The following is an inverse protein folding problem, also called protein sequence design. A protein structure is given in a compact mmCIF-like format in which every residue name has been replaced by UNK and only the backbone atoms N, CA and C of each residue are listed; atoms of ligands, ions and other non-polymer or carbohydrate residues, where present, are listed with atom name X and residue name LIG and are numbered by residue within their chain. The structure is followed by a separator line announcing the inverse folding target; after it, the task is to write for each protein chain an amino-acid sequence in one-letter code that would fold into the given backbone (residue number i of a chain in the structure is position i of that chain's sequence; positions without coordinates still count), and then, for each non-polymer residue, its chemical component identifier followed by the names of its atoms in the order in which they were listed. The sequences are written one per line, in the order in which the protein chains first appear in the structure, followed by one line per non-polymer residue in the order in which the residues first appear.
data_IF_836125045859
#
_entry.id   IF_836125045859
#
_cell.length_a   1.000
_cell.length_b   1.000
_cell.length_c   1.000
_cell.angle_alpha   90.00
_cell.angle_beta   90.00
_cell.angle_gamma   90.00
#
_symmetry.space_group_name_H-M   'P 1'
#
loop_
_entity.id
_entity.type
_entity.pdbx_description
1 polymer ?
#
# COMPACT_ATOMS: atom_id res chain seq x y z
N UNK A 1 28.92 36.74 14.89
CA UNK A 1 29.52 37.57 14.18
C UNK A 1 30.25 37.60 13.32
N UNK A 2 31.38 38.10 13.02
CA UNK A 2 32.18 37.62 11.31
C UNK A 2 33.62 36.59 12.11
N UNK A 3 33.64 36.81 12.96
CA UNK A 3 34.92 36.12 13.77
C UNK A 3 34.30 34.45 13.92
N UNK A 4 32.79 34.55 14.24
CA UNK A 4 31.97 33.45 14.69
C UNK A 4 32.18 32.71 13.04
N UNK A 5 31.94 33.41 12.03
CA UNK A 5 31.42 32.87 11.00
C UNK A 5 33.30 32.13 10.11
N UNK A 6 34.54 33.54 10.85
CA UNK A 6 35.96 32.48 10.19
C UNK A 6 35.72 31.57 10.66
N UNK A 7 36.12 31.10 12.20
CA UNK A 7 36.08 29.76 12.90
C UNK A 7 35.52 28.83 12.52
N UNK A 8 34.28 28.83 12.50
CA UNK A 8 33.47 27.95 11.00
C UNK A 8 34.01 27.28 9.90
N UNK A 9 34.37 28.58 8.83
CA UNK A 9 35.53 28.21 7.77
C UNK A 9 36.62 27.47 8.28
N UNK A 10 37.37 27.76 9.01
CA UNK A 10 38.66 27.26 9.19
C UNK A 10 38.56 26.00 9.53
N UNK A 11 37.49 25.80 10.47
CA UNK A 11 36.87 24.29 10.72
C UNK A 11 36.41 23.50 9.45
N UNK A 12 36.58 24.29 8.64
CA UNK A 12 36.12 23.62 6.69
C UNK A 12 37.49 22.54 6.53
N UNK A 13 38.76 22.91 6.75
CA UNK A 13 39.57 22.22 5.66
C UNK A 13 40.92 22.40 6.45
N UNK A 14 41.55 21.59 6.65
CA UNK A 14 43.00 21.63 7.52
C UNK A 14 43.90 22.95 7.18
N UNK A 15 44.02 23.60 5.91
CA UNK A 15 44.80 24.59 5.36
C UNK A 15 44.13 26.02 6.03
N UNK A 16 43.12 25.93 5.96
CA UNK A 16 42.50 27.30 6.73
C UNK A 16 42.33 26.99 8.22
N UNK A 17 42.27 26.21 8.55
CA UNK A 17 42.38 25.91 10.03
C UNK A 17 43.69 26.28 11.00
N UNK A 18 44.99 26.03 9.71
CA UNK A 18 46.28 26.47 10.23
C UNK A 18 46.57 28.00 9.96
N UNK A 19 46.06 28.52 8.80
CA UNK A 19 45.79 29.57 8.91
C UNK A 19 45.19 30.93 10.02
N UNK A 20 44.21 29.93 10.62
CA UNK A 20 42.83 30.66 11.16
C UNK A 20 44.11 30.61 12.68
N UNK A 21 44.90 29.80 13.10
CA UNK A 21 45.91 29.80 14.24
C UNK A 21 46.89 30.27 14.02
N UNK A 22 47.22 30.78 12.84
CA UNK A 22 48.83 31.62 12.63
C UNK A 22 48.99 33.08 13.09
N UNK A 23 46.77 33.65 12.79
CA UNK A 23 46.47 34.49 12.98
C UNK A 23 46.53 35.47 11.54
N UNK A 24 46.63 34.62 10.35
CA UNK A 24 46.50 35.10 8.96
C UNK A 24 45.11 35.40 8.57
N UNK A 25 44.81 36.37 7.96
CA UNK A 25 43.55 36.20 7.36
C UNK A 25 42.92 35.54 6.08
N UNK A 26 41.97 34.90 5.95
CA UNK A 26 41.25 34.10 5.00
C UNK A 26 41.11 34.83 3.97
N UNK A 27 41.25 34.18 2.53
CA UNK A 27 40.94 35.60 1.54
C UNK A 27 39.09 35.31 1.32
N UNK A 28 38.33 36.39 0.53
CA UNK A 28 37.53 36.28 0.39
C UNK A 28 36.82 34.80 -0.78
N UNK A 29 38.03 34.50 -1.45
CA UNK A 29 37.62 32.90 -2.34
C UNK A 29 37.85 31.40 -0.86
N UNK A 30 38.43 31.67 -0.31
CA UNK A 30 38.77 31.01 0.36
C UNK A 30 37.47 30.92 1.58
N UNK A 31 36.72 31.77 2.10
CA UNK A 31 35.88 31.80 2.93
C UNK A 31 34.50 31.28 2.28
N UNK A 32 34.62 31.61 0.50
CA UNK A 32 33.43 31.06 -0.08
C UNK A 32 33.20 29.35 -0.15
N UNK A 33 34.67 29.53 -0.53
CA UNK A 33 34.77 27.91 -0.80
C UNK A 33 35.18 26.95 0.69
N UNK A 34 35.26 27.44 1.64
CA UNK A 34 34.94 27.00 3.07
C UNK A 34 33.98 26.99 3.76
N UNK A 35 32.58 28.16 3.29
CA UNK A 35 31.59 27.60 3.70
C UNK A 35 30.77 26.53 2.08
N UNK A 36 31.06 26.61 1.27
CA UNK A 36 30.34 25.92 0.62
C UNK A 36 30.63 24.34 1.17
N UNK A 37 32.10 24.21 1.32
CA UNK A 37 32.74 22.79 2.06
C UNK A 37 31.55 22.48 2.87
N UNK A 38 31.63 23.31 4.20
CA UNK A 38 30.75 23.57 5.08
C UNK A 38 29.03 22.68 4.63
N UNK A 39 28.68 23.63 4.23
CA UNK A 39 27.38 23.36 3.61
C UNK A 39 27.21 21.93 3.05
N UNK A 40 28.04 21.85 2.24
CA UNK A 40 27.77 20.59 1.42
C UNK A 40 27.95 19.04 2.60
N UNK A 41 28.90 19.29 3.63
CA UNK A 41 29.06 18.58 4.93
C UNK A 41 27.87 18.64 5.80
N UNK A 42 27.49 19.39 5.86
CA UNK A 42 26.04 19.59 6.49
C UNK A 42 26.69 20.46 7.72
N UNK A 43 27.73 20.84 8.20
CA UNK A 43 28.42 21.50 9.38
C UNK A 43 27.88 22.91 9.28
N UNK A 44 27.16 23.83 7.84
CA UNK A 44 26.88 24.81 7.67
C UNK A 44 25.60 24.91 7.17
N UNK A 45 24.82 25.64 7.88
CA UNK A 45 23.61 26.14 7.45
C UNK A 45 23.34 27.38 6.62
N UNK A 46 23.33 27.53 5.41
CA UNK A 46 23.09 29.05 4.94
C UNK A 46 21.38 29.29 5.75
N UNK A 47 21.06 30.50 5.96
CA UNK A 47 20.17 31.26 6.48
C UNK A 47 20.03 32.31 5.85
N UNK A 48 18.67 32.50 4.37
CA UNK A 48 18.75 33.39 3.66
C UNK A 48 16.72 34.36 4.02
N UNK A 49 16.76 35.68 3.84
CA UNK A 49 15.78 36.20 4.52
C UNK A 49 15.38 36.88 2.97
N UNK A 50 13.60 36.75 2.73
CA UNK A 50 13.18 37.19 1.45
C UNK A 50 11.79 37.81 1.84
N UNK A 51 11.37 38.37 1.02
CA UNK A 51 9.80 38.74 0.93
C UNK A 51 9.26 37.92 -0.67
N UNK A 52 8.38 37.07 -0.64
CA UNK A 52 7.75 36.29 -1.59
C UNK A 52 6.77 37.72 -2.28
N UNK A 53 6.24 38.23 -1.58
CA UNK A 53 5.29 39.54 -2.45
C UNK A 53 6.35 40.41 -2.81
N UNK A 54 7.05 40.67 -2.19
CA UNK A 54 8.54 41.78 -2.65
C UNK A 54 9.06 41.41 -3.76
N UNK A 55 9.37 40.18 -3.81
CA UNK A 55 10.39 39.59 -4.84
C UNK A 55 11.81 39.62 -4.25
N UNK A 56 11.72 39.57 -2.83
CA UNK A 56 13.07 40.16 -2.23
C UNK A 56 13.87 38.91 -1.89
N UNK A 57 15.16 38.70 -1.81
CA UNK A 57 15.45 37.36 -1.67
C UNK A 57 16.03 36.50 -2.86
N UNK A 58 14.85 36.59 -3.95
CA UNK A 58 15.18 35.62 -4.86
C UNK A 58 16.26 35.43 -5.71
N UNK A 59 17.21 36.66 -5.57
CA UNK A 59 18.57 36.45 -5.87
C UNK A 59 19.17 35.53 -5.37
N UNK A 60 19.61 35.56 -4.14
CA UNK A 60 20.47 34.90 -3.20
C UNK A 60 19.69 33.72 -3.01
N UNK A 61 19.05 32.96 -3.14
CA UNK A 61 18.41 32.16 -3.18
C UNK A 61 18.87 31.03 -4.31
N UNK A 62 18.98 31.64 -5.54
CA UNK A 62 19.49 30.87 -6.84
C UNK A 62 20.71 31.52 -6.83
N UNK A 63 21.48 31.87 -6.01
CA UNK A 63 23.12 32.16 -6.06
C UNK A 63 23.34 30.80 -5.36
N UNK A 64 22.29 30.46 -3.67
CA UNK A 64 22.86 29.83 -2.83
C UNK A 64 22.44 28.89 -3.40
N UNK A 65 21.80 28.18 -3.91
CA UNK A 65 21.55 26.68 -5.20
C UNK A 65 22.76 26.12 -5.83
N UNK A 66 22.95 27.28 -6.42
CA UNK A 66 24.11 26.88 -7.58
C UNK A 66 25.41 27.13 -6.93
N UNK A 67 25.70 28.03 -5.88
CA UNK A 67 26.95 27.90 -5.08
C UNK A 67 27.19 26.52 -4.48
N UNK A 68 26.04 26.00 -3.80
CA UNK A 68 26.00 25.06 -2.50
C UNK A 68 25.72 23.75 -3.03
N UNK A 69 24.97 23.69 -3.93
CA UNK A 69 24.16 22.27 -4.49
C UNK A 69 25.11 21.85 -5.54
N UNK A 70 25.80 20.52 -5.34
CA UNK A 70 26.51 19.97 -6.55
C UNK A 70 25.30 19.00 -7.09
N UNK A 71 25.74 19.12 -8.58
CA UNK A 71 24.79 18.54 -9.60
C UNK A 71 24.92 16.79 -9.22
N UNK A 72 23.84 16.43 -9.02
CA UNK A 72 23.69 14.70 -8.79
C UNK A 72 24.18 13.70 -9.13
N UNK A 73 25.25 13.13 -8.98
CA UNK A 73 26.08 12.15 -9.91
C UNK A 73 25.35 11.44 -10.61
N UNK A 74 25.24 11.10 -12.38
CA UNK A 74 24.68 10.60 -13.12
C UNK A 74 25.63 9.52 -14.03
N UNK A 75 24.89 8.25 -13.94
CA UNK A 75 26.02 7.24 -14.50
C UNK A 75 24.68 7.14 -15.91
N UNK A 76 25.42 7.74 -16.97
CA UNK A 76 25.13 7.28 -18.17
C UNK A 76 25.50 6.11 -19.37
N UNK A 77 26.47 5.67 -18.49
CA UNK A 77 27.16 4.31 -19.60
C UNK A 77 26.48 3.33 -19.44
N UNK A 78 26.11 2.99 -18.56
CA UNK A 78 25.25 1.79 -17.63
C UNK A 78 24.06 1.78 -18.15
N UNK A 79 23.34 0.11 -18.10
CA UNK A 79 22.25 -0.26 -18.75
C UNK A 79 20.98 0.90 -17.76
N UNK A 80 19.77 1.25 -18.61
CA UNK A 80 19.08 2.07 -18.16
C UNK A 80 18.81 1.19 -16.95
N UNK A 81 18.31 2.25 -16.16
CA UNK A 81 17.43 1.34 -14.80
C UNK A 81 16.48 3.38 -14.18
N UNK A 82 15.27 2.95 -13.52
CA UNK A 82 14.81 3.98 -12.81
C UNK A 82 14.27 3.35 -12.06
N UNK A 83 13.63 4.19 -11.14
CA UNK A 83 12.65 4.43 -10.54
C UNK A 83 11.43 5.52 -10.27
N UNK A 84 10.11 4.24 -10.26
CA UNK A 84 8.98 4.72 -10.06
C UNK A 84 8.39 5.05 -8.68
N UNK A 85 8.60 6.93 -8.46
CA UNK A 85 8.52 7.26 -7.53
C UNK A 85 7.21 8.22 -6.84
N UNK A 86 6.42 8.35 -8.15
CA UNK A 86 5.24 8.60 -7.85
C UNK A 86 4.05 7.76 -9.00
N UNK A 87 2.75 7.63 -8.58
CA UNK A 87 1.64 6.97 -9.63
C UNK A 87 0.52 8.26 -9.16
N UNK A 88 -0.20 8.61 -10.29
CA UNK A 88 -1.36 9.11 -10.45
C UNK A 88 -2.37 8.71 -11.82
N UNK A 89 -3.49 8.54 -11.13
CA UNK A 89 -4.50 8.54 -11.98
C UNK A 89 -5.55 9.46 -12.59
N UNK A 90 -5.12 9.85 -13.54
CA UNK A 90 -6.29 10.86 -14.12
C UNK A 90 -7.21 10.20 -15.02
N UNK A 91 -8.75 11.22 -14.76
CA UNK A 91 -9.57 10.47 -15.14
C UNK A 91 -10.01 10.21 -17.06
N UNK A 92 -8.69 11.07 -17.28
CA UNK A 92 -8.69 11.34 -18.71
C UNK A 92 -7.89 10.20 -19.55
N UNK A 93 -6.62 10.35 -19.45
CA UNK A 93 -5.50 9.83 -19.82
C UNK A 93 -4.98 8.54 -19.07
N UNK A 94 -6.09 8.10 -17.83
CA UNK A 94 -5.42 6.94 -16.89
C UNK A 94 -4.46 6.98 -16.02
N UNK A 95 -3.36 6.05 -15.66
CA UNK A 95 -2.51 5.64 -14.49
C UNK A 95 -1.36 6.31 -15.46
N UNK A 96 -0.92 7.35 -14.52
CA UNK A 96 0.45 8.41 -14.93
C UNK A 96 1.39 7.37 -14.09
N UNK A 97 2.54 7.38 -14.38
CA UNK A 97 3.59 7.06 -13.75
C UNK A 97 5.22 7.97 -14.23
N UNK A 98 5.63 8.51 -12.86
CA UNK A 98 7.05 8.90 -12.80
C UNK A 98 7.91 8.78 -12.61
N UNK A 99 8.70 9.13 -13.28
CA UNK A 99 10.16 7.29 -13.37
C UNK A 99 11.11 8.35 -13.02
N UNK A 100 12.43 8.46 -11.84
CA UNK A 100 13.49 9.07 -12.27
C UNK A 100 14.40 8.49 -12.82
N UNK A 101 15.13 8.56 -13.52
CA UNK A 101 16.22 7.87 -14.24
C UNK A 101 17.64 7.93 -13.08
N UNK A 102 18.22 6.96 -13.10
CA UNK A 102 18.96 6.77 -12.58
C UNK A 102 20.66 6.46 -12.93
N UNK A 103 20.41 5.33 -13.93
CA UNK A 103 21.41 4.85 -14.75
C UNK A 103 21.20 4.82 -16.40
N UNK A 104 22.07 5.10 -17.29
CA UNK A 104 21.49 4.87 -19.00
C UNK A 104 20.77 6.04 -19.35
N UNK A 105 20.32 5.23 -20.37
CA UNK A 105 19.24 6.03 -20.67
C UNK A 105 17.81 5.40 -21.69
N UNK A 106 17.04 5.78 -21.98
CA UNK A 106 15.49 5.10 -22.37
C UNK A 106 14.83 6.10 -23.50
N UNK A 107 14.94 5.09 -24.63
CA UNK A 107 13.94 5.90 -25.97
C UNK A 107 12.73 4.87 -25.76
N UNK A 108 11.48 5.60 -26.56
CA UNK A 108 10.42 5.57 -26.87
C UNK A 108 10.24 4.22 -27.05
N UNK A 109 9.06 3.20 -27.37
CA UNK A 109 8.76 1.60 -27.86
C UNK A 109 10.34 0.62 -27.15
N UNK A 110 10.10 0.61 -26.10
CA UNK A 110 11.20 -0.16 -25.13
C UNK A 110 10.36 -0.99 -24.63
N UNK A 111 11.23 -2.06 -24.13
CA UNK A 111 10.78 -3.04 -23.00
C UNK A 111 11.86 -2.98 -22.17
N UNK A 112 11.21 -2.99 -20.78
CA UNK A 112 11.97 -3.15 -19.20
C UNK A 112 11.17 -4.04 -18.57
N UNK A 113 12.15 -4.54 -17.51
CA UNK A 113 11.57 -5.63 -16.70
C UNK A 113 11.61 -4.69 -15.40
N UNK A 114 10.15 -4.96 -14.67
CA UNK A 114 9.60 -4.56 -13.55
C UNK A 114 9.96 -5.73 -12.40
N UNK A 115 11.62 -5.09 -11.47
CA UNK A 115 12.24 -6.11 -10.78
C UNK A 115 11.33 -6.19 -9.63
N UNK A 116 9.86 -5.76 -9.29
CA UNK A 116 9.36 -6.56 -7.82
C UNK A 116 8.42 -7.45 -8.96
N UNK A 117 7.92 -7.17 -9.57
CA UNK A 117 6.83 -8.01 -10.48
C UNK A 117 7.57 -9.63 -11.14
N UNK A 118 9.05 -9.09 -11.74
CA UNK A 118 9.67 -9.69 -12.70
C UNK A 118 9.21 -9.79 -13.95
N UNK A 119 7.29 -9.08 -13.72
CA UNK A 119 7.31 -8.84 -15.38
C UNK A 119 7.85 -7.73 -16.51
N UNK A 120 7.82 -8.09 -17.76
CA UNK A 120 7.75 -7.29 -19.06
C UNK A 120 7.19 -5.92 -19.10
N UNK A 121 7.57 -4.90 -18.76
CA UNK A 121 6.52 -3.68 -19.23
C UNK A 121 7.01 -3.23 -20.60
N UNK A 122 5.72 -3.03 -21.36
CA UNK A 122 6.33 -2.03 -22.55
C UNK A 122 6.13 -0.19 -22.72
N UNK A 123 6.94 0.12 -22.30
CA UNK A 123 7.25 1.60 -22.43
C UNK A 123 7.10 2.13 -23.85
N UNK A 124 5.87 2.66 -24.51
CA UNK A 124 5.39 2.95 -25.76
C UNK A 124 5.84 4.59 -26.22
N UNK A 125 5.39 5.23 -25.17
CA UNK A 125 5.70 6.74 -25.30
C UNK A 125 6.37 7.44 -23.91
N UNK A 126 7.48 8.24 -24.12
CA UNK A 126 8.00 8.89 -22.97
C UNK A 126 7.40 10.53 -22.93
N UNK A 127 7.71 10.97 -21.91
CA UNK A 127 6.83 12.46 -21.66
C UNK A 127 7.55 13.11 -20.95
N UNK A 128 7.91 14.47 -20.42
CA UNK A 128 8.30 15.59 -19.58
C UNK A 128 6.93 16.78 -19.59
N UNK A 129 6.86 16.59 -17.91
CA UNK A 129 5.99 17.60 -17.60
C UNK A 129 5.99 18.75 -17.28
N UNK A 130 5.31 19.49 -17.72
CA UNK A 130 5.64 21.14 -17.72
C UNK A 130 3.91 21.56 -17.27
N UNK A 131 4.00 22.16 -15.78
CA UNK A 131 2.66 22.64 -15.43
C UNK A 131 1.36 21.40 -15.21
N UNK A 132 0.77 20.96 -16.45
CA UNK A 132 0.10 20.03 -16.62
C UNK A 132 0.14 19.23 -17.76
N UNK A 133 1.05 19.89 -18.61
CA UNK A 133 1.63 19.46 -20.02
C UNK A 133 2.01 18.25 -19.72
N UNK A 134 1.74 17.36 -20.82
CA UNK A 134 2.46 16.15 -21.02
C UNK A 134 3.33 16.43 -22.88
N UNK A 135 4.44 16.53 -22.01
CA UNK A 135 5.48 16.88 -23.75
C UNK A 135 6.09 15.77 -24.00
N UNK A 136 6.00 15.39 -25.11
CA UNK A 136 6.30 13.51 -25.78
C UNK A 136 8.21 14.13 -25.93
N UNK A 137 9.15 13.06 -25.41
CA UNK A 137 10.50 13.12 -25.64
C UNK A 137 10.24 11.80 -26.31
N UNK A 138 11.59 12.03 -27.47
CA UNK A 138 12.73 10.88 -27.82
C UNK A 138 12.85 10.10 -27.26
N UNK A 139 14.05 10.32 -26.37
CA UNK A 139 15.01 9.88 -25.35
C UNK A 139 14.92 10.24 -24.45
N UNK A 140 15.29 9.93 -23.10
CA UNK A 140 15.67 10.72 -21.94
C UNK A 140 16.66 10.03 -20.90
N UNK A 141 17.69 10.42 -20.13
CA UNK A 141 18.91 10.16 -20.07
C UNK A 141 18.76 9.98 -18.24
N UNK A 142 19.84 9.65 -17.87
CA UNK A 142 20.09 9.63 -16.24
C UNK A 142 19.96 11.45 -15.51
N UNK A 143 19.54 11.09 -14.53
CA UNK A 143 19.09 12.54 -14.07
C UNK A 143 17.72 13.21 -14.36
N UNK A 144 17.12 12.66 -15.21
CA UNK A 144 16.39 12.96 -16.10
C UNK A 144 14.89 12.42 -15.19
N UNK A 145 13.48 12.95 -14.92
CA UNK A 145 12.47 12.81 -14.65
C UNK A 145 11.42 12.25 -15.45
N UNK A 146 10.81 11.44 -16.51
CA UNK A 146 9.72 11.28 -17.17
C UNK A 146 9.00 10.38 -16.73
N UNK A 147 7.92 10.67 -17.50
CA UNK A 147 6.22 10.09 -16.98
C UNK A 147 5.88 9.29 -18.42
N UNK A 148 5.42 8.35 -18.15
CA UNK A 148 4.96 6.95 -18.52
C UNK A 148 3.50 7.13 -18.26
N UNK A 149 2.69 6.50 -19.53
CA UNK A 149 1.27 6.63 -19.52
C UNK A 149 0.61 5.14 -19.76
N UNK A 150 -0.65 4.81 -19.07
CA UNK A 150 -0.89 3.42 -19.56
C UNK A 150 -0.51 2.14 -19.33
N UNK A 151 0.66 2.08 -18.24
CA UNK A 151 1.81 0.99 -18.04
C UNK A 151 0.99 0.91 -16.63
N UNK A 152 -0.18 -0.44 -17.16
CA UNK A 152 -0.92 -0.89 -15.40
C UNK A 152 0.15 -1.57 -14.56
N UNK A 153 1.22 -2.30 -14.70
CA UNK A 153 1.84 -2.95 -13.98
C UNK A 153 2.82 -2.33 -13.20
N UNK A 154 3.15 -0.83 -13.29
CA UNK A 154 4.14 0.01 -12.57
C UNK A 154 3.14 0.38 -11.52
N UNK A 155 4.08 0.05 -10.21
CA UNK A 155 3.54 0.79 -9.23
C UNK A 155 5.01 2.14 -8.59
N UNK A 156 3.87 2.74 -7.44
CA UNK A 156 4.97 3.57 -6.58
C UNK A 156 5.48 2.57 -5.65
N UNK A 157 7.41 3.07 -5.92
CA UNK A 157 8.44 2.03 -5.02
C UNK A 157 9.13 1.00 -6.36
N UNK A 158 8.91 0.85 -7.49
CA UNK A 158 9.10 0.08 -8.37
C UNK A 158 10.59 0.82 -8.82
N UNK A 159 11.55 -0.24 -8.88
CA UNK A 159 12.57 -0.52 -9.72
C UNK A 159 12.34 -0.61 -11.19
N UNK A 160 12.56 -0.32 -12.45
CA UNK A 160 12.68 -0.81 -13.60
C UNK A 160 13.95 -0.84 -14.18
N UNK A 161 14.15 -1.41 -15.03
CA UNK A 161 15.25 -1.68 -15.97
C UNK A 161 15.29 -2.68 -17.35
N UNK A 162 16.42 -2.48 -18.22
CA UNK A 162 16.78 -3.25 -19.05
C UNK A 162 17.16 -4.99 -18.75
N UNK A 163 17.87 -4.61 -17.52
CA UNK A 163 18.39 -6.05 -17.05
C UNK A 163 17.57 -6.32 -16.19
N UNK A 164 17.00 -7.80 -16.12
CA UNK A 164 16.11 -8.70 -15.17
C UNK A 164 16.95 -8.56 -13.68
N UNK A 165 18.08 -8.81 -13.83
CA UNK A 165 18.61 -9.43 -12.71
C UNK A 165 19.35 -8.16 -12.06
N UNK A 166 19.21 -6.51 -12.03
CA UNK A 166 19.51 -5.77 -11.52
C UNK A 166 19.29 -5.29 -10.27
N UNK A 167 19.95 -4.77 -9.73
CA UNK A 167 19.72 -4.55 -7.94
C UNK A 167 18.69 -3.79 -7.60
N UNK A 168 17.44 -3.74 -7.11
CA UNK A 168 16.91 -2.61 -6.56
C UNK A 168 17.22 -1.34 -5.73
N UNK A 169 16.76 -0.44 -6.67
CA UNK A 169 17.78 1.11 -6.39
C UNK A 169 17.15 1.57 -4.83
N UNK A 170 16.01 1.31 -5.01
CA UNK A 170 15.55 1.80 -3.35
C UNK A 170 14.09 1.31 -3.17
N UNK A 171 14.42 0.22 -1.75
CA UNK A 171 13.06 0.22 -1.61
C UNK A 171 12.63 1.18 0.06
N UNK A 172 11.35 1.31 -0.83
CA UNK A 172 10.85 2.33 0.06
C UNK A 172 9.52 1.32 0.95
N UNK A 173 9.79 1.34 2.11
CA UNK A 173 9.01 1.23 3.44
C UNK A 173 7.73 1.99 3.49
N UNK A 174 6.23 2.07 2.97
CA UNK A 174 5.17 2.94 3.35
C UNK A 174 4.77 2.18 4.97
N UNK A 175 4.38 2.91 5.34
CA UNK A 175 3.54 2.90 6.77
C UNK A 175 2.01 2.06 6.57
N UNK A 176 1.84 1.11 7.42
CA UNK A 176 0.38 0.62 7.12
C UNK A 176 -0.40 1.38 7.84
N UNK A 177 -1.93 1.20 7.09
CA UNK A 177 -2.91 2.23 8.06
C UNK A 177 -3.46 2.55 9.18
N UNK A 178 -3.49 3.34 9.76
CA UNK A 178 -3.60 3.60 11.21
C UNK A 178 -5.31 3.37 11.88
N UNK A 179 -5.79 3.28 10.66
CA UNK A 179 -7.53 3.37 10.64
C UNK A 179 -8.16 3.09 9.98
N UNK A 180 -9.40 2.46 10.16
CA UNK A 180 -10.14 1.99 9.28
C UNK A 180 -11.37 2.64 9.54
N UNK A 181 -12.72 3.14 8.57
CA UNK A 181 -13.47 3.26 8.42
C UNK A 181 -14.57 2.27 7.39
N UNK A 182 -15.74 1.90 8.11
CA UNK A 182 -16.30 1.71 6.58
C UNK A 182 -17.06 2.59 5.72
N UNK A 183 -16.96 2.43 4.46
CA UNK A 183 -17.31 3.46 3.43
C UNK A 183 -18.47 2.52 2.00
N UNK A 184 -19.86 3.34 2.54
CA UNK A 184 -20.85 3.17 1.18
C UNK A 184 -21.07 4.86 0.87
N UNK A 185 -21.44 4.18 -1.06
CA UNK A 185 -21.73 5.19 -1.72
C UNK A 185 -23.35 5.86 -1.13
N UNK A 186 -23.26 6.63 -1.14
CA UNK A 186 -24.51 7.74 -0.57
C UNK A 186 -25.91 7.25 -1.58
N UNK A 187 -25.44 6.95 -3.04
CA UNK A 187 -26.70 6.23 -3.92
C UNK A 187 -25.92 4.85 -4.12
N UNK A 188 -26.80 3.81 -3.88
CA UNK A 188 -26.75 2.79 -4.59
C UNK A 188 -25.98 2.23 -5.62
N UNK A 189 -26.55 2.82 -7.21
CA UNK A 189 -26.12 2.73 -8.09
C UNK A 189 -25.08 2.88 -8.61
N UNK A 190 -24.07 3.76 -7.79
CA UNK A 190 -22.48 4.03 -7.44
C UNK A 190 -21.78 2.81 -6.63
N UNK A 191 -22.18 1.75 -6.18
CA UNK A 191 -21.35 0.63 -5.60
C UNK A 191 -20.16 0.21 -6.25
N UNK A 192 -20.78 -0.12 -7.76
CA UNK A 192 -19.45 -0.89 -8.69
C UNK A 192 -18.54 0.37 -9.05
N UNK A 193 -19.03 1.58 -9.07
CA UNK A 193 -18.32 2.83 -9.43
C UNK A 193 -17.40 2.87 -8.39
N UNK A 194 -18.11 3.29 -7.61
CA UNK A 194 -16.61 3.51 -5.91
C UNK A 194 -15.71 2.44 -5.97
N UNK A 195 -16.07 1.04 -5.72
CA UNK A 195 -14.82 0.57 -6.28
C UNK A 195 -13.68 0.12 -6.76
N UNK A 196 -14.48 0.66 -8.03
CA UNK A 196 -13.28 0.74 -9.49
C UNK A 196 -12.53 2.25 -9.01
N UNK A 197 -13.23 2.98 -8.45
CA UNK A 197 -12.22 4.04 -7.93
C UNK A 197 -11.58 4.21 -7.23
N UNK A 198 -11.85 3.28 -6.11
CA UNK A 198 -11.19 3.09 -4.81
C UNK A 198 -9.92 2.27 -4.83
N UNK A 199 -10.02 1.34 -5.87
CA UNK A 199 -9.12 0.43 -6.39
C UNK A 199 -7.97 1.50 -7.14
N UNK A 200 -8.31 2.49 -8.30
CA UNK A 200 -7.84 3.32 -8.66
C UNK A 200 -6.69 4.07 -7.42
N UNK A 201 -7.84 4.59 -6.62
CA UNK A 201 -6.90 5.91 -5.78
C UNK A 201 -5.73 5.08 -4.94
N UNK A 202 -6.09 3.82 -4.54
CA UNK A 202 -5.33 3.11 -3.69
C UNK A 202 -4.09 2.51 -4.36
N UNK A 203 -4.55 2.40 -5.71
CA UNK A 203 -3.11 2.26 -7.19
C UNK A 203 -2.27 4.03 -6.77
N UNK A 204 -2.70 4.57 -6.49
CA UNK A 204 -1.89 5.89 -6.27
C UNK A 204 -0.80 6.18 -4.80
N UNK A 205 -1.91 5.57 -3.65
CA UNK A 205 -1.44 5.86 -2.42
C UNK A 205 -1.17 4.36 -1.79
N UNK A 206 -0.07 4.13 -1.81
CA UNK A 206 0.77 2.68 -0.97
C UNK A 206 0.36 2.82 0.21
N UNK A 207 -0.03 3.74 0.97
CA UNK A 207 -0.32 3.83 2.42
C UNK A 207 -2.39 4.05 2.68
N UNK A 208 -2.47 4.04 1.81
CA UNK A 208 -4.65 2.97 1.82
C UNK A 208 -4.59 2.05 1.52
N UNK A 209 -5.07 1.76 1.93
CA UNK A 209 -5.76 -0.02 2.08
C UNK A 209 -7.60 0.00 1.82
N UNK A 210 -7.70 -0.60 0.74
CA UNK A 210 -9.47 -1.03 0.45
C UNK A 210 -9.29 -2.06 0.23
N UNK A 211 -10.39 -3.20 1.09
CA UNK A 211 -10.85 -4.45 1.10
C UNK A 211 -12.78 -4.54 1.61
N UNK A 212 -13.30 -5.78 1.01
CA UNK A 212 -14.30 -6.09 1.47
C UNK A 212 -14.49 -7.20 2.57
N UNK A 213 -15.09 -6.61 3.61
CA UNK A 213 -15.35 -7.51 4.88
C UNK A 213 -16.30 -8.60 4.80
N UNK A 214 -15.85 -10.00 4.31
CA UNK A 214 -16.80 -11.00 4.12
C UNK A 214 -17.86 -11.23 5.04
N UNK A 215 -17.23 -11.00 6.96
CA UNK A 215 -18.28 -11.32 7.36
C UNK A 215 -19.03 -9.77 8.04
N UNK A 216 -18.68 -9.11 8.34
CA UNK A 216 -19.31 -7.47 8.24
C UNK A 216 -20.17 -7.10 7.06
N UNK A 217 -19.82 -7.29 5.73
CA UNK A 217 -20.23 -7.16 4.40
C UNK A 217 -20.22 -5.97 4.25
N UNK A 218 -19.34 -4.93 4.81
CA UNK A 218 -18.60 -3.81 4.83
C UNK A 218 -17.56 -3.60 3.61
N UNK A 219 -17.62 -2.82 2.93
CA UNK A 219 -16.07 -1.89 2.33
C UNK A 219 -15.65 -1.31 3.28
N UNK A 220 -14.10 -1.70 3.55
CA UNK A 220 -13.33 -0.97 4.20
C UNK A 220 -12.39 -0.32 3.52
N UNK A 221 -12.02 0.91 4.06
CA UNK A 221 -10.98 1.91 3.68
C UNK A 221 -10.01 2.50 5.20
N UNK A 222 -9.11 2.08 4.61
CA UNK A 222 -7.62 2.06 5.54
C UNK A 222 -6.75 3.45 5.57
N UNK A 223 -6.55 4.11 6.12
CA UNK A 223 -5.31 5.04 6.23
C UNK A 223 -4.46 5.55 6.92
N UNK A 224 -3.56 6.94 6.99
CA UNK A 224 -2.54 7.26 8.20
C UNK A 224 -3.24 7.95 9.03
N UNK A 225 -4.67 8.54 8.99
CA UNK A 225 -5.43 9.44 9.91
C UNK A 225 -6.72 9.97 9.39
N UNK A 226 -8.00 10.07 10.23
CA UNK A 226 -9.08 11.07 9.72
C UNK A 226 -8.74 11.91 8.24
N UNK A 227 -8.14 12.92 8.45
CA UNK A 227 -7.36 13.71 7.21
C UNK A 227 -7.03 13.17 5.88
N UNK A 228 -6.34 12.26 6.24
CA UNK A 228 -6.35 11.20 4.91
C UNK A 228 -7.20 10.63 4.26
N UNK A 229 -8.32 10.39 5.13
CA UNK A 229 -9.35 9.54 4.75
C UNK A 229 -10.47 10.47 3.63
N UNK A 230 -10.77 11.70 4.96
CA UNK A 230 -11.16 12.88 4.29
C UNK A 230 -10.62 13.60 3.33
N UNK A 231 -9.22 13.54 2.30
CA UNK A 231 -8.87 13.94 1.36
C UNK A 231 -9.46 13.32 0.54
N UNK A 232 -9.05 11.86 0.87
CA UNK A 232 -9.85 11.10 -0.42
C UNK A 232 -10.78 10.99 -0.54
N UNK A 233 -12.09 10.86 0.26
CA UNK A 233 -13.40 11.29 0.34
C UNK A 233 -13.78 12.78 -0.79
N UNK A 234 -12.71 13.36 -0.40
CA UNK A 234 -13.01 14.96 -1.28
C UNK A 234 -12.74 14.81 -2.91
N UNK A 235 -11.73 13.94 -3.23
CA UNK A 235 -10.87 13.35 -3.96
C UNK A 235 -11.53 12.96 -4.69
N UNK A 236 -12.31 11.74 -4.54
CA UNK A 236 -13.48 10.95 -5.11
C UNK A 236 -14.88 12.19 -5.57
N UNK A 237 -15.21 12.86 -4.45
CA UNK A 237 -16.41 13.58 -5.09
C UNK A 237 -15.84 14.75 -6.57
N UNK A 238 -14.86 15.32 -5.78
CA UNK A 238 -14.08 16.70 -7.04
C UNK A 238 -13.55 15.96 -8.43
N UNK A 239 -13.17 14.87 -8.65
CA UNK A 239 -12.83 14.05 -9.68
C UNK A 239 -13.28 12.91 -10.29
N UNK A 240 -14.26 12.24 -9.15
CA UNK A 240 -14.89 11.34 -10.09
C UNK A 240 -16.40 11.42 -9.94
N UNK A 241 -17.39 12.43 -9.17
CA UNK A 241 -18.02 12.91 -9.13
C UNK A 241 -18.70 11.65 -8.22
N UNK A 242 -18.50 11.14 -7.42
CA UNK A 242 -19.13 9.52 -6.43
C UNK A 242 -18.90 10.38 -4.30
N UNK A 243 -20.53 10.43 -4.50
CA UNK A 243 -20.39 11.05 -2.72
C UNK A 243 -20.46 9.45 -2.28
N UNK A 244 -19.70 9.84 -0.99
CA UNK A 244 -19.93 8.44 -0.13
C UNK A 244 -19.69 8.79 1.38
N UNK A 245 -20.73 7.92 2.35
CA UNK A 245 -20.73 8.11 3.71
C UNK A 245 -19.49 7.25 4.35
N UNK A 246 -18.58 7.98 5.50
CA UNK A 246 -18.12 7.15 6.82
C UNK A 246 -18.93 6.50 7.44
N UNK A 247 -18.49 5.44 7.97
CA UNK A 247 -19.35 4.79 9.24
C UNK A 247 -18.25 3.84 10.01
N UNK A 248 -18.57 3.53 11.17
CA UNK A 248 -18.36 2.96 12.04
C UNK A 248 -17.69 1.59 11.94
N UNK A 249 -16.50 0.77 11.72
CA UNK A 249 -16.31 -0.41 11.63
C UNK A 249 -17.60 -1.35 12.53
N UNK A 250 -18.12 -2.59 12.11
CA UNK A 250 -18.68 -3.21 12.58
C UNK A 250 -18.59 -4.36 13.28
N UNK A 251 -18.60 -4.27 14.83
CA UNK A 251 -17.70 -5.41 15.36
C UNK A 251 -18.41 -6.90 14.64
N UNK A 252 -17.35 -7.89 14.22
CA UNK A 252 -17.80 -9.80 14.15
C UNK A 252 -17.30 -10.52 14.98
N UNK A 253 -18.99 -10.04 15.47
CA UNK A 253 -19.04 -10.92 16.88
C UNK A 253 -19.62 -12.51 16.29
N UNK A 254 -19.45 -13.28 17.38
CA UNK A 254 -19.36 -14.50 17.04
C UNK A 254 -20.03 -15.26 18.47
N UNK A 255 -20.94 -16.30 17.89
CA UNK A 255 -21.89 -17.26 19.17
C UNK A 255 -20.51 -18.37 19.62
N UNK A 256 -21.35 -18.99 21.02
CA UNK A 256 -20.34 -20.11 21.61
C UNK A 256 -21.25 -20.26 22.43
N UNK A 257 -20.88 -21.96 22.71
CA UNK A 257 -21.86 -22.59 23.91
C UNK A 257 -20.49 -22.01 25.13
N UNK A 258 -21.23 -22.03 26.01
CA UNK A 258 -20.76 -22.39 27.45
C UNK A 258 -20.69 -23.71 28.51
N UNK A 259 -21.52 -24.71 28.29
CA UNK A 259 -21.51 -25.51 29.19
C UNK A 259 -21.71 -26.81 27.96
N UNK A 260 -21.99 -27.77 28.17
CA UNK A 260 -22.01 -28.87 27.13
C UNK A 260 -23.72 -29.56 27.02
N UNK A 261 -24.02 -30.67 26.02
CA UNK A 261 -25.45 -30.30 25.75
C UNK A 261 -25.48 -31.96 24.43
N UNK A 262 -26.54 -32.68 25.11
CA UNK A 262 -25.98 -33.94 24.20
C UNK A 262 -27.45 -33.61 23.19
N UNK A 263 -27.34 -33.74 22.37
CA UNK A 263 -28.88 -33.78 21.05
C UNK A 263 -29.23 -34.83 20.02
N UNK A 264 -30.27 -34.93 19.76
CA UNK A 264 -30.06 -35.51 18.67
C UNK A 264 -31.12 -35.05 17.49
N UNK A 265 -30.31 -35.38 16.49
CA UNK A 265 -31.03 -34.69 15.20
C UNK A 265 -31.13 -35.90 14.11
N UNK A 266 -33.22 -35.94 14.10
CA UNK A 266 -33.68 -36.62 13.16
C UNK A 266 -34.10 -36.18 12.06
N UNK A 267 -33.99 -36.43 10.96
CA UNK A 267 -34.61 -35.91 9.63
C UNK A 267 -35.31 -37.00 8.92
N UNK A 268 -36.51 -37.37 8.94
CA UNK A 268 -36.99 -37.84 7.73
C UNK A 268 -38.21 -37.18 6.98
N UNK A 269 -37.94 -37.27 5.87
CA UNK A 269 -38.84 -36.72 5.02
C UNK A 269 -38.90 -37.86 3.93
N UNK A 270 -40.29 -37.94 3.39
CA UNK A 270 -40.89 -39.03 2.53
C UNK A 270 -42.05 -38.08 1.70
N UNK A 271 -41.73 -37.65 0.46
CA UNK A 271 -42.92 -36.52 -0.51
C UNK A 271 -42.50 -37.54 -1.82
N UNK A 272 -42.95 -38.51 -1.81
CA UNK A 272 -42.68 -39.40 -3.27
C UNK A 272 -41.61 -39.65 -3.86
N UNK A 273 -41.88 -40.95 -4.42
CA UNK A 273 -39.91 -41.92 -4.76
C UNK A 273 -39.48 -42.20 -3.35
N UNK A 274 -38.34 -41.43 -3.48
CA UNK A 274 -36.97 -41.66 -2.90
C UNK A 274 -36.90 -41.01 -1.49
N UNK A 275 -37.36 -41.65 -0.11
CA UNK A 275 -37.40 -40.43 0.85
C UNK A 275 -35.52 -40.26 1.16
N UNK A 276 -35.75 -39.33 2.72
CA UNK A 276 -34.62 -38.58 2.51
C UNK A 276 -34.73 -39.15 4.54
N UNK A 277 -33.46 -39.96 5.05
CA UNK A 277 -33.68 -40.12 6.35
C UNK A 277 -31.70 -40.08 6.74
N UNK A 278 -31.91 -38.82 7.60
CA UNK A 278 -30.43 -38.84 8.97
C UNK A 278 -30.82 -38.71 10.40
N UNK A 279 -30.35 -39.74 10.64
CA UNK A 279 -30.25 -39.61 12.55
C UNK A 279 -28.92 -39.38 13.49
N UNK A 280 -28.69 -38.25 13.69
CA UNK A 280 -27.23 -38.21 14.06
C UNK A 280 -27.97 -37.89 16.09
N UNK A 281 -27.19 -38.72 16.99
CA UNK A 281 -27.18 -38.27 18.41
C UNK A 281 -25.26 -37.51 17.92
N UNK A 282 -25.25 -36.13 18.88
CA UNK A 282 -24.20 -35.36 18.68
C UNK A 282 -24.23 -35.14 19.94
N UNK A 283 -23.15 -34.74 20.98
CA UNK A 283 -21.93 -34.15 22.07
C UNK A 283 -21.18 -33.06 21.91
N UNK A 284 -21.90 -31.83 22.10
CA UNK A 284 -21.48 -30.80 21.90
C UNK A 284 -21.41 -29.71 23.22
N UNK A 285 -19.84 -29.77 23.25
CA UNK A 285 -18.83 -28.90 24.34
C UNK A 285 -18.02 -27.46 23.78
N UNK A 286 -17.63 -27.05 24.78
CA UNK A 286 -16.94 -25.73 24.90
C UNK A 286 -15.60 -26.75 24.04
N UNK A 287 -14.49 -25.62 23.11
CA UNK A 287 -13.46 -26.23 22.39
C UNK A 287 -12.08 -24.98 22.65
N UNK A 288 -11.39 -24.97 22.75
CA UNK A 288 -10.36 -24.04 22.66
C UNK A 288 -9.75 -23.63 21.14
N UNK A 289 -10.37 -24.72 20.05
CA UNK A 289 -10.19 -24.28 18.81
C UNK A 289 -11.40 -23.86 18.10
N UNK A 290 -11.22 -23.25 17.08
CA UNK A 290 -12.51 -22.73 16.34
C UNK A 290 -13.76 -24.07 16.27
N UNK A 291 -12.74 -24.96 16.06
CA UNK A 291 -14.17 -26.57 15.82
C UNK A 291 -13.44 -27.37 15.91
N UNK A 292 -13.70 -28.37 16.67
CA UNK A 292 -13.24 -29.91 17.26
C UNK A 292 -14.42 -30.75 16.29
N UNK A 293 -13.77 -31.85 15.59
CA UNK A 293 -14.96 -33.06 15.58
C UNK A 293 -14.13 -34.37 15.70
N UNK A 294 -14.99 -34.92 16.29
CA UNK A 294 -14.76 -36.39 16.26
C UNK A 294 -15.94 -37.22 16.93
N UNK A 295 -15.52 -38.65 16.19
CA UNK A 295 -16.38 -40.05 16.27
C UNK A 295 -15.83 -40.71 17.21
N UNK A 296 -17.08 -41.27 18.26
CA UNK A 296 -17.19 -42.01 19.28
C UNK A 296 -18.27 -43.42 19.03
N UNK A 297 -18.39 -43.91 18.23
CA UNK A 297 -19.46 -44.70 17.03
C UNK A 297 -19.17 -46.05 17.50
N UNK A 298 -20.33 -46.75 18.46
CA UNK A 298 -19.70 -48.49 18.73
C UNK A 298 -21.09 -48.91 17.66
N UNK A 299 -20.77 -50.30 17.71
CA UNK A 299 -21.41 -51.46 16.54
C UNK A 299 -22.04 -50.86 15.38
N UNK A 300 -21.50 -49.98 14.66
CA UNK A 300 -21.54 -49.37 12.92
C UNK A 300 -22.93 -48.98 12.92
N UNK A 301 -23.50 -48.00 14.33
CA UNK A 301 -24.75 -47.30 14.23
C UNK A 301 -25.23 -46.33 12.89
N UNK A 302 -23.98 -45.68 12.63
CA UNK A 302 -23.67 -44.57 11.60
C UNK A 302 -22.65 -45.48 10.89
N UNK A 303 -22.89 -45.90 9.31
CA UNK A 303 -21.55 -45.60 8.49
C UNK A 303 -20.05 -44.71 8.42
N UNK A 304 -19.21 -45.40 8.41
CA UNK A 304 -17.59 -44.01 8.37
C UNK A 304 -18.14 -43.30 7.06
N UNK A 305 -18.65 -43.88 6.15
CA UNK A 305 -18.97 -42.84 4.49
C UNK A 305 -19.74 -42.06 4.90
N UNK A 306 -20.45 -41.98 6.13
CA UNK A 306 -21.31 -40.79 6.06
C UNK A 306 -21.01 -39.62 7.06
N UNK A 307 -19.45 -40.29 7.99
CA UNK A 307 -19.45 -39.10 8.98
C UNK A 307 -18.69 -38.00 8.48
N UNK A 308 -17.64 -37.58 7.30
CA UNK A 308 -17.87 -36.56 6.84
C UNK A 308 -18.75 -35.54 6.34
N UNK A 309 -20.19 -36.10 6.22
CA UNK A 309 -21.00 -35.55 5.86
C UNK A 309 -21.75 -34.76 6.80
N UNK A 310 -21.62 -35.45 7.56
CA UNK A 310 -22.35 -34.97 9.26
C UNK A 310 -21.08 -33.37 9.75
N UNK A 311 -19.67 -34.27 9.63
CA UNK A 311 -19.28 -32.82 9.95
C UNK A 311 -19.19 -31.85 8.92
N UNK A 312 -19.18 -32.04 7.91
CA UNK A 312 -20.05 -30.61 7.21
C UNK A 312 -21.52 -29.79 7.32
N UNK A 313 -22.16 -30.50 7.33
CA UNK A 313 -23.82 -29.97 8.09
C UNK A 313 -23.23 -29.26 8.94
N UNK A 314 -22.24 -29.78 9.84
CA UNK A 314 -22.12 -29.09 11.05
C UNK A 314 -21.24 -27.66 11.26
N UNK A 315 -20.05 -27.96 10.01
CA UNK A 315 -19.68 -26.64 9.81
C UNK A 315 -20.64 -25.74 8.91
N UNK A 316 -21.28 -26.15 7.54
CA UNK A 316 -22.49 -25.08 7.60
C UNK A 316 -23.21 -24.50 8.24
N UNK A 317 -23.79 -25.36 9.30
CA UNK A 317 -24.77 -24.83 10.12
C UNK A 317 -24.05 -23.42 11.04
N UNK A 318 -22.40 -23.92 11.67
CA UNK A 318 -22.11 -22.82 12.41
C UNK A 318 -21.31 -21.56 11.28
N UNK A 319 -21.89 -21.63 10.13
CA UNK A 319 -22.02 -19.98 9.25
C UNK A 319 -23.00 -18.96 9.92
N UNK A 320 -23.95 -19.79 10.41
CA UNK A 320 -25.05 -18.41 10.74
C UNK A 320 -25.99 -19.34 12.38
N UNK A 321 -25.50 -18.87 13.67
CA UNK A 321 -25.85 -19.36 15.09
C UNK A 321 -27.54 -18.57 15.02
N UNK A 322 -27.62 -19.58 15.89
CA UNK A 322 -28.93 -19.22 16.56
C UNK A 322 -29.69 -18.28 16.74
N UNK A 323 -28.58 -17.76 17.84
CA UNK A 323 -29.01 -16.94 18.94
C UNK A 323 -29.34 -15.10 18.63
N UNK A 324 -28.52 -14.82 17.61
CA UNK A 324 -28.39 -13.67 16.65
C UNK A 324 -27.70 -13.55 15.60
N UNK A 325 -27.57 -15.02 15.07
CA UNK A 325 -27.07 -15.23 13.06
C UNK A 325 -25.57 -14.86 13.36
N UNK A 326 -24.93 -14.80 14.19
CA UNK A 326 -24.09 -14.60 13.92
C UNK A 326 -23.06 -15.82 14.14
N UNK A 327 -21.45 -16.36 13.22
CA UNK A 327 -20.89 -17.91 13.03
C UNK A 327 -20.56 -18.00 14.58
N UNK A 328 -20.92 -19.33 14.72
CA UNK A 328 -20.38 -19.80 15.28
C UNK A 328 -19.44 -20.81 15.47
N UNK A 329 -18.48 -20.68 16.76
CA UNK A 329 -17.34 -21.06 16.90
C UNK A 329 -16.46 -21.67 18.38
N UNK A 330 -15.53 -22.18 18.66
CA UNK A 330 -15.36 -22.55 19.94
C UNK A 330 -16.04 -23.67 20.41
N UNK A 331 -16.08 -24.62 19.38
CA UNK A 331 -17.32 -25.96 19.73
C UNK A 331 -16.55 -27.06 19.45
N UNK A 332 -16.67 -27.92 20.31
CA UNK A 332 -16.29 -29.73 20.20
C UNK A 332 -17.35 -30.29 20.09
N UNK A 333 -17.71 -30.83 18.52
CA UNK A 333 -18.45 -31.98 18.56
C UNK A 333 -18.23 -33.48 18.58
N UNK A 334 -19.16 -34.27 18.83
CA UNK A 334 -18.76 -35.57 18.96
C UNK A 334 -19.83 -36.51 19.09
N UNK A 335 -19.64 -37.36 17.50
CA UNK A 335 -20.57 -38.04 16.93
C UNK A 335 -20.54 -39.20 17.77
N UNK A 336 -21.19 -39.83 18.87
CA UNK A 336 -21.07 -40.74 19.46
C UNK A 336 -22.35 -42.32 18.72
N UNK A 337 -23.28 -42.07 18.49
CA UNK A 337 -24.22 -42.48 18.06
C UNK A 337 -25.38 -41.93 16.90
N UNK A 338 -26.63 -42.09 16.29
CA UNK A 338 -27.20 -42.41 15.23
C UNK A 338 -27.71 -43.85 14.75
N UNK A 339 -28.62 -43.36 13.61
CA UNK A 339 -28.84 -44.76 12.45
C UNK A 339 -28.93 -44.28 11.09
N UNK A 340 -29.10 -45.25 10.17
CA UNK A 340 -29.09 -45.02 8.66
C UNK A 340 -30.39 -46.13 7.98
N UNK A 341 -30.71 -45.61 6.78
CA UNK A 341 -31.44 -46.01 6.03
C UNK A 341 -30.66 -46.60 4.73
N UNK A 342 -30.24 -47.98 4.44
CA UNK A 342 -29.83 -47.94 3.05
C UNK A 342 -30.53 -47.65 1.94
#
# INVERSE_FOLDING_TARGET
SYDALMELVAETDDNYLEKFFEGEELTTEEIKNGITIGVKKGDIVPVISGSTINNIGTAEILASLENYIDPTYVDQASPFKGTVFKTFIDPFVGKISYIHITHGSISKDKEVFNLRSGNKEKISNIYTIRGGELIELQEANAGDIIVVTKVAGLATGDTISFNKDAEVELEIHFPKPQIYFAIAPKNKNDEDKMANVLTRLVGEDPTLHYYRNNETHQALIGGQGELHIKTLVNKMKDKFGIEVSLDDLKVPYRETIKGSSDVEGKHKKQSGGHGQYGHVKIRFSRSESEFDFSEELFGGSVPKSYVPAVEKGLRDSMLKGVLAGYPVTNIKAVLYDGSYHD
#
